data_IF_820088742887
#
_entry.id   IF_820088742887
#
_cell.length_a   1.000
_cell.length_b   1.000
_cell.length_c   1.000
_cell.angle_alpha   90.00
_cell.angle_beta   90.00
_cell.angle_gamma   90.00
#
_symmetry.space_group_name_H-M   'P 1'
#
loop_
_entity.id
_entity.type
_entity.pdbx_description
1 polymer ?
#
# COMPACT_ATOMS: atom_id res chain seq x y z
N UNK A 1 30.22 1.94 57.00
CA UNK A 1 29.98 0.86 55.27
C UNK A 1 28.85 0.18 55.37
N UNK A 2 28.43 -0.39 56.54
CA UNK A 2 26.76 -1.51 55.82
C UNK A 2 25.76 -0.60 55.63
N UNK A 3 25.41 0.87 55.78
CA UNK A 3 24.45 1.33 55.61
C UNK A 3 23.96 1.86 53.96
N UNK A 4 25.26 1.75 53.46
CA UNK A 4 25.50 2.02 51.92
C UNK A 4 24.57 0.88 51.38
N UNK A 5 25.02 -0.79 51.74
CA UNK A 5 24.90 -1.75 51.10
C UNK A 5 23.09 -1.74 51.31
N UNK A 6 22.35 -1.64 52.67
CA UNK A 6 21.05 -1.81 52.92
C UNK A 6 20.25 -0.85 51.54
N UNK A 7 20.90 0.44 51.17
CA UNK A 7 20.12 1.38 50.68
C UNK A 7 20.37 0.99 49.35
N UNK A 8 21.64 0.29 48.63
CA UNK A 8 21.68 -0.29 47.33
C UNK A 8 20.76 -1.58 47.26
N UNK A 9 21.00 -2.01 48.45
CA UNK A 9 19.44 -3.05 47.75
C UNK A 9 18.48 -3.02 48.19
N UNK A 10 17.71 -2.12 48.90
CA UNK A 10 16.51 -1.07 48.35
C UNK A 10 15.95 -0.71 47.11
N UNK A 11 17.18 0.00 46.64
CA UNK A 11 17.34 0.55 45.17
C UNK A 11 17.40 -0.38 44.01
N UNK A 12 17.61 -2.23 44.27
CA UNK A 12 17.84 -3.28 43.45
C UNK A 12 16.45 -3.60 43.57
N UNK A 13 15.84 -3.70 44.58
CA UNK A 13 14.91 -4.40 45.28
C UNK A 13 13.34 -3.66 44.68
N UNK A 14 13.71 -2.04 44.66
CA UNK A 14 12.49 -1.00 44.02
C UNK A 14 12.76 -1.06 42.61
N UNK A 15 13.94 -1.77 41.88
CA UNK A 15 13.79 -1.94 40.10
C UNK A 15 12.35 -2.76 40.60
N UNK A 16 11.79 -1.56 39.77
CA UNK A 16 10.00 -2.27 39.13
C UNK A 16 10.77 -3.74 38.26
N UNK A 17 10.47 -4.73 38.40
CA UNK A 17 10.40 -5.68 37.42
C UNK A 17 9.14 -5.48 36.65
N UNK A 18 9.19 -4.39 35.59
CA UNK A 18 8.52 -3.57 34.81
C UNK A 18 8.46 -4.90 33.98
N UNK A 19 7.03 -5.88 33.80
CA UNK A 19 6.88 -6.72 32.70
C UNK A 19 7.07 -6.14 31.70
N UNK A 20 7.72 -6.18 30.32
CA UNK A 20 7.89 -5.94 29.35
C UNK A 20 7.44 -6.97 28.37
N UNK A 21 6.65 -6.03 27.59
CA UNK A 21 5.80 -7.20 26.11
C UNK A 21 6.42 -6.22 25.12
N UNK A 22 7.25 -7.93 24.63
CA UNK A 22 8.10 -7.48 23.51
C UNK A 22 7.15 -8.21 22.13
N UNK A 23 6.69 -7.35 21.37
CA UNK A 23 5.69 -7.28 20.43
C UNK A 23 6.98 -8.10 18.55
N UNK A 24 6.19 -9.19 17.96
CA UNK A 24 7.47 -9.73 16.81
C UNK A 24 6.58 -9.05 15.30
N UNK A 25 7.13 -8.43 14.96
CA UNK A 25 6.63 -8.17 13.68
C UNK A 25 7.21 -8.31 12.16
N UNK A 26 6.45 -8.59 11.26
CA UNK A 26 7.13 -9.31 10.15
C UNK A 26 6.43 -8.06 8.78
N UNK A 27 7.26 -7.91 7.97
CA UNK A 27 7.14 -7.28 7.10
C UNK A 27 7.90 -8.04 5.50
N UNK A 28 7.18 -7.43 4.22
CA UNK A 28 8.31 -7.67 3.26
C UNK A 28 8.50 -6.60 2.61
N UNK A 29 10.08 -6.20 2.60
CA UNK A 29 10.48 -5.31 2.36
C UNK A 29 10.36 -5.07 0.55
N UNK A 30 9.57 -4.29 0.06
CA UNK A 30 9.64 -4.25 -1.55
C UNK A 30 8.85 -3.20 -2.36
N UNK A 31 7.59 -2.48 -0.92
CA UNK A 31 6.78 -1.72 -1.25
C UNK A 31 7.49 -0.09 -0.69
N UNK A 32 7.44 0.95 -1.59
CA UNK A 32 7.36 1.85 -0.51
C UNK A 32 7.36 2.21 0.58
N UNK A 33 6.27 1.55 0.74
CA UNK A 33 5.97 1.46 2.56
C UNK A 33 7.02 1.04 3.40
N UNK A 34 7.83 -0.16 3.10
CA UNK A 34 9.54 -0.29 3.77
C UNK A 34 10.00 0.75 4.31
N UNK A 35 10.12 1.51 3.55
CA UNK A 35 11.50 2.30 4.17
C UNK A 35 10.79 3.61 5.29
N UNK A 36 9.33 3.32 5.59
CA UNK A 36 8.98 4.40 7.00
C UNK A 36 8.62 3.42 7.76
N UNK A 37 8.41 2.26 7.80
CA UNK A 37 8.40 0.79 8.74
C UNK A 37 9.57 0.92 9.99
N UNK A 38 10.81 0.69 9.47
CA UNK A 38 11.46 0.85 10.56
C UNK A 38 11.53 2.14 11.86
N UNK A 39 11.25 3.31 10.94
CA UNK A 39 11.15 4.81 11.51
C UNK A 39 9.99 4.30 12.40
N UNK A 40 9.01 4.24 11.71
CA UNK A 40 7.82 4.07 12.83
C UNK A 40 8.37 3.44 14.23
N UNK A 41 8.43 2.19 14.04
CA UNK A 41 9.41 0.90 14.72
C UNK A 41 10.17 1.66 15.78
N UNK A 42 10.99 2.70 15.41
CA UNK A 42 11.62 3.39 16.05
C UNK A 42 10.88 4.36 17.00
N UNK A 43 10.54 5.37 16.49
CA UNK A 43 9.50 6.29 17.16
C UNK A 43 8.48 5.98 17.86
N UNK A 44 8.03 4.75 17.75
CA UNK A 44 7.60 4.12 18.60
C UNK A 44 8.30 3.55 19.90
N UNK A 45 8.97 2.84 19.60
CA UNK A 45 9.85 2.20 21.15
C UNK A 45 10.28 3.65 21.94
N UNK A 46 10.69 4.38 21.19
CA UNK A 46 11.10 5.86 22.17
C UNK A 46 9.97 6.18 22.29
N UNK A 47 8.63 6.55 21.93
CA UNK A 47 7.87 7.03 22.58
C UNK A 47 7.28 6.14 24.30
N UNK A 48 7.69 4.46 23.68
CA UNK A 48 7.19 3.69 24.50
C UNK A 48 7.86 3.91 25.81
N UNK A 49 9.27 3.95 25.76
CA UNK A 49 10.41 4.20 26.73
C UNK A 49 9.75 5.67 27.47
N UNK A 50 9.48 6.56 26.91
CA UNK A 50 9.32 8.19 27.68
C UNK A 50 7.87 8.08 28.52
N UNK A 51 7.04 7.50 28.02
CA UNK A 51 6.02 6.89 28.56
C UNK A 51 5.56 5.71 29.33
N UNK A 52 7.06 5.11 29.89
CA UNK A 52 7.04 3.40 30.44
C UNK A 52 5.70 2.70 30.03
N UNK A 53 5.32 2.42 28.66
CA UNK A 53 4.61 1.57 28.60
C UNK A 53 5.21 0.38 28.74
N UNK A 54 6.73 0.39 28.52
CA UNK A 54 6.99 -1.06 28.79
C UNK A 54 7.04 -1.87 27.21
N UNK A 55 6.59 -1.51 26.13
CA UNK A 55 6.37 -2.29 25.08
C UNK A 55 7.73 -2.31 23.99
N UNK A 56 8.24 -3.02 23.55
CA UNK A 56 8.84 -3.37 22.95
C UNK A 56 8.52 -3.71 21.23
N UNK A 57 8.64 -3.45 20.21
CA UNK A 57 8.24 -3.79 19.22
C UNK A 57 9.76 -4.36 18.31
N UNK A 58 9.66 -5.93 17.63
CA UNK A 58 11.10 -6.01 17.23
C UNK A 58 10.46 -6.34 16.07
N UNK A 59 11.37 -5.44 14.74
CA UNK A 59 10.83 -5.61 13.39
C UNK A 59 11.66 -6.94 12.82
N UNK A 60 11.05 -7.49 12.12
CA UNK A 60 12.14 -8.73 10.91
C UNK A 60 11.43 -8.55 9.88
N UNK A 61 12.42 -7.85 8.97
CA UNK A 61 12.54 -7.27 8.14
C UNK A 61 12.66 -8.27 6.37
N UNK A 62 12.25 -8.61 5.75
CA UNK A 62 12.13 -9.87 4.93
C UNK A 62 12.82 -9.04 3.28
N UNK A 63 13.96 -9.08 2.71
CA UNK A 63 14.57 -8.36 1.55
C UNK A 63 14.62 -9.23 0.72
N UNK A 64 14.56 -9.42 -0.44
CA UNK A 64 15.36 -9.69 -1.87
C UNK A 64 16.69 -10.05 -1.22
N UNK A 65 17.49 -9.22 -0.40
CA UNK A 65 18.82 -9.41 -0.32
C UNK A 65 18.97 -10.87 0.97
N UNK A 66 18.19 -10.82 1.73
CA UNK A 66 17.72 -11.73 2.80
C UNK A 66 17.53 -12.97 2.91
N UNK A 67 16.56 -13.08 1.63
CA UNK A 67 15.49 -13.68 1.20
C UNK A 67 15.77 -14.10 -0.12
N UNK A 68 16.39 -15.29 -0.45
CA UNK A 68 16.15 -15.69 -2.25
C UNK A 68 15.03 -15.57 -2.33
N UNK A 69 14.19 -14.90 -3.28
CA UNK A 69 13.01 -14.68 -3.60
C UNK A 69 11.58 -13.76 -3.24
N UNK A 70 11.09 -13.86 -4.18
CA UNK A 70 10.36 -12.56 -5.05
C UNK A 70 8.83 -12.58 -3.71
N UNK A 71 8.49 -11.50 -3.91
CA UNK A 71 6.41 -11.26 -3.29
C UNK A 71 5.82 -12.77 -3.11
N UNK A 72 5.96 -13.59 -3.98
CA UNK A 72 5.04 -15.12 -3.62
C UNK A 72 5.62 -15.31 -2.53
N UNK A 73 7.20 -15.05 -2.41
CA UNK A 73 7.86 -16.41 -0.99
C UNK A 73 7.04 -15.54 0.08
N UNK A 74 7.02 -14.23 0.15
CA UNK A 74 6.67 -13.72 1.62
C UNK A 74 5.03 -14.29 1.71
N UNK A 75 3.76 -14.84 0.89
CA UNK A 75 2.96 -15.15 0.92
C UNK A 75 2.61 -16.26 1.32
N UNK A 76 3.71 -17.19 0.92
CA UNK A 76 3.83 -18.54 1.08
C UNK A 76 4.37 -18.47 2.26
N UNK A 77 5.61 -17.85 2.35
CA UNK A 77 5.48 -17.57 4.20
C UNK A 77 4.87 -17.66 5.25
N UNK A 78 3.89 -16.93 4.97
CA UNK A 78 2.92 -16.45 5.82
C UNK A 78 1.52 -17.74 6.04
N UNK A 79 1.12 -18.31 4.85
CA UNK A 79 0.86 -19.24 4.73
C UNK A 79 1.38 -20.23 5.75
N UNK A 80 2.43 -20.62 5.43
CA UNK A 80 3.05 -21.53 6.57
C UNK A 80 3.05 -21.39 7.68
N UNK A 81 3.68 -20.23 8.71
CA UNK A 81 3.78 -19.56 9.80
C UNK A 81 1.50 -20.09 10.25
N UNK A 82 1.11 -19.40 9.16
CA UNK A 82 -0.79 -19.68 9.95
C UNK A 82 -1.17 -21.06 9.70
N UNK A 83 -0.78 -21.77 8.86
CA UNK A 83 -0.89 -23.42 9.18
C UNK A 83 -0.72 -23.85 10.01
N UNK A 84 0.79 -23.75 10.78
CA UNK A 84 0.94 -24.27 11.67
C UNK A 84 0.94 -23.47 12.77
N UNK A 85 0.07 -22.20 12.75
CA UNK A 85 -0.57 -21.73 13.65
C UNK A 85 0.95 -21.32 14.74
N UNK A 86 1.79 -20.71 14.20
CA UNK A 86 2.64 -19.98 14.68
C UNK A 86 2.39 -19.04 15.51
N UNK A 87 3.35 -18.98 16.73
CA UNK A 87 3.59 -17.99 17.92
C UNK A 87 4.99 -17.31 16.98
N UNK A 88 5.31 -17.11 16.43
CA UNK A 88 6.97 -16.81 15.97
C UNK A 88 6.39 -14.81 15.73
N UNK A 89 5.30 -14.55 15.77
CA UNK A 89 5.19 -13.02 15.12
C UNK A 89 3.42 -12.71 15.51
N UNK A 90 3.53 -11.47 16.12
CA UNK A 90 2.40 -10.68 16.63
C UNK A 90 1.60 -9.52 15.84
N UNK A 91 2.08 -9.51 14.86
CA UNK A 91 1.83 -8.28 14.23
C UNK A 91 2.35 -9.02 12.44
N UNK A 92 1.54 -8.55 11.60
CA UNK A 92 2.24 -9.10 9.98
C UNK A 92 1.20 -7.67 9.32
N UNK A 93 2.02 -7.58 8.23
CA UNK A 93 2.05 -6.59 7.18
C UNK A 93 2.00 -7.50 6.12
N UNK A 94 0.84 -7.07 5.47
CA UNK A 94 0.07 -8.25 4.34
C UNK A 94 -0.64 -7.32 3.33
N UNK A 95 -0.65 -7.53 2.23
CA UNK A 95 -1.46 -6.83 1.12
C UNK A 95 -2.66 -7.28 1.10
N UNK A 96 -3.78 -6.28 0.96
CA UNK A 96 -5.19 -6.57 1.23
C UNK A 96 -5.76 -7.32 0.22
N UNK A 97 -5.19 -7.70 -0.92
CA UNK A 97 -5.98 -8.42 -1.97
C UNK A 97 -5.59 -10.08 -1.16
N UNK A 98 -4.64 -10.03 -0.17
CA UNK A 98 -4.77 -11.56 0.66
C UNK A 98 -6.20 -11.47 1.70
N UNK A 99 -6.50 -10.60 1.71
CA UNK A 99 -7.91 -10.62 2.74
C UNK A 99 -8.42 -11.94 3.19
N UNK A 100 -8.90 -12.65 1.47
CA UNK A 100 -9.51 -13.42 1.69
C UNK A 100 -8.88 -15.26 2.15
N UNK A 101 -7.64 -14.94 2.08
CA UNK A 101 -6.50 -16.01 2.13
C UNK A 101 -6.37 -16.42 3.72
N UNK A 102 -5.81 -14.90 4.31
CA UNK A 102 -5.08 -15.02 5.16
C UNK A 102 -6.64 -14.42 6.88
N UNK A 103 -7.64 -13.55 6.05
CA UNK A 103 -8.60 -13.40 6.95
C UNK A 103 -8.75 -14.57 8.25
N UNK A 104 -9.31 -16.14 7.57
CA UNK A 104 -9.33 -16.96 8.46
C UNK A 104 -8.26 -17.27 9.47
N UNK A 105 -7.19 -16.31 9.51
CA UNK A 105 -6.07 -16.94 10.97
C UNK A 105 -5.89 -15.76 11.33
N UNK A 106 -6.75 -15.19 11.14
CA UNK A 106 -6.30 -13.36 11.66
C UNK A 106 -7.30 -12.91 12.81
N UNK A 107 -6.75 -12.56 14.20
CA UNK A 107 -7.34 -11.76 15.21
C UNK A 107 -8.69 -10.63 14.73
N UNK A 108 -9.96 -10.84 15.37
CA UNK A 108 -11.15 -9.55 14.50
C UNK A 108 -10.49 -8.55 15.86
N UNK A 109 -10.41 -7.23 15.19
CA UNK A 109 -9.60 -6.40 16.10
C UNK A 109 -11.00 -5.28 16.83
N UNK A 110 -11.89 -5.74 16.03
CA UNK A 110 -13.39 -4.90 16.56
C UNK A 110 -13.31 -5.56 18.39
N UNK A 111 -12.60 -6.64 18.65
CA UNK A 111 -12.77 -7.54 19.83
C UNK A 111 -11.53 -6.92 21.20
N UNK A 112 -10.98 -5.82 20.24
CA UNK A 112 -9.57 -4.99 20.89
C UNK A 112 -9.35 -3.96 20.67
N UNK A 113 -9.71 -3.52 20.05
CA UNK A 113 -10.08 -1.77 19.91
C UNK A 113 -11.17 -1.18 20.17
N UNK A 114 -11.42 -0.01 20.85
CA UNK A 114 -12.14 0.81 20.89
C UNK A 114 -13.56 1.26 19.87
N UNK A 115 -14.71 1.13 19.95
CA UNK A 115 -15.22 1.34 19.14
C UNK A 115 -15.42 2.44 18.26
N UNK A 116 -15.16 3.62 19.55
CA UNK A 116 -14.74 4.71 18.25
C UNK A 116 -13.51 5.02 17.45
N UNK A 117 -12.45 4.13 18.13
CA UNK A 117 -11.05 3.88 16.82
C UNK A 117 -11.57 3.25 16.01
N UNK A 118 -12.53 1.96 15.93
CA UNK A 118 -12.72 1.66 14.56
C UNK A 118 -13.35 2.40 13.75
N UNK A 119 -14.40 3.23 14.87
CA UNK A 119 -15.61 4.21 13.08
C UNK A 119 -14.49 5.11 12.90
N UNK A 120 -13.34 5.85 13.55
CA UNK A 120 -12.68 6.30 12.37
C UNK A 120 -12.38 5.63 11.05
N UNK A 121 -11.92 4.82 11.24
CA UNK A 121 -11.27 4.16 9.70
C UNK A 121 -12.56 3.46 8.98
N UNK A 122 -13.51 2.98 9.30
CA UNK A 122 -14.32 2.42 8.81
C UNK A 122 -15.44 3.24 7.61
N UNK A 123 -15.38 4.98 7.75
CA UNK A 123 -15.52 5.61 6.81
C UNK A 123 -15.22 5.62 5.57
N UNK A 124 -13.20 4.88 5.86
CA UNK A 124 -12.94 5.28 4.99
C UNK A 124 -12.65 3.83 4.03
N UNK A 125 -10.74 3.45 3.48
CA UNK A 125 -10.26 2.11 2.70
C UNK A 125 -10.77 0.95 3.55
N UNK A 126 -10.59 1.34 5.25
CA UNK A 126 -10.51 -0.09 5.75
C UNK A 126 -11.75 -0.97 5.80
N UNK A 127 -13.23 -0.60 5.41
CA UNK A 127 -14.18 -0.92 5.58
C UNK A 127 -14.51 -2.29 3.81
N UNK A 128 -13.30 -1.51 3.02
CA UNK A 128 -13.31 -2.30 1.74
C UNK A 128 -12.26 -3.37 1.69
N UNK A 129 -11.08 -2.78 2.45
CA UNK A 129 -9.72 -3.71 2.41
C UNK A 129 -9.42 -4.49 3.90
N UNK A 130 -10.28 -4.66 5.02
CA UNK A 130 -9.50 -4.94 5.93
C UNK A 130 -10.90 -5.64 6.57
N UNK A 131 -11.90 -5.60 6.04
CA UNK A 131 -13.07 -6.88 6.62
C UNK A 131 -13.25 -8.03 6.14
N UNK A 132 -13.51 -8.95 6.56
CA UNK A 132 -13.04 -10.20 6.26
C UNK A 132 -14.44 -10.87 7.08
N UNK A 133 -15.78 -11.90 6.37
CA UNK A 133 -16.75 -12.57 7.60
C UNK A 133 -16.99 -11.23 8.71
N UNK A 134 -17.71 -10.25 8.31
CA UNK A 134 -17.70 -9.04 9.47
C UNK A 134 -16.33 -9.20 10.57
N UNK A 135 -15.67 -9.85 10.83
CA UNK A 135 -14.28 -9.67 11.65
C UNK A 135 -13.19 -8.11 10.71
N UNK A 136 -12.84 -7.72 11.27
CA UNK A 136 -11.61 -6.85 11.07
C UNK A 136 -10.78 -7.22 11.13
N UNK A 137 -9.82 -7.20 10.11
CA UNK A 137 -8.62 -8.59 10.14
C UNK A 137 -7.18 -7.69 10.44
N UNK A 138 -7.40 -6.29 10.05
CA UNK A 138 -6.17 -6.01 10.00
C UNK A 138 -6.65 -4.45 10.29
N UNK A 139 -5.73 -3.36 9.89
CA UNK A 139 -5.67 -1.62 10.12
C UNK A 139 -5.06 -1.03 8.71
N UNK A 140 -5.22 -0.32 7.95
CA UNK A 140 -4.60 0.24 6.82
C UNK A 140 -3.39 0.98 7.90
N UNK A 141 -2.30 0.91 7.37
CA UNK A 141 -0.82 1.62 7.64
C UNK A 141 -0.34 2.34 5.99
N UNK A 142 -0.77 1.99 5.24
CA UNK A 142 -0.17 2.33 3.72
C UNK A 142 -1.11 2.47 3.04
N UNK A 143 -1.38 3.32 2.12
CA UNK A 143 -1.99 3.16 1.16
C UNK A 143 -2.09 4.04 -0.15
N UNK A 144 -1.31 3.44 -1.29
CA UNK A 144 -1.00 3.97 -2.37
C UNK A 144 -1.96 3.84 -3.69
N UNK A 145 -2.05 5.36 -4.33
CA UNK A 145 -2.96 5.30 -5.38
C UNK A 145 -2.70 6.14 -6.81
N UNK A 146 -2.73 5.10 -7.57
CA UNK A 146 -2.09 6.05 -8.75
C UNK A 146 -3.03 7.16 -9.64
N UNK A 147 -1.94 7.70 -9.93
CA UNK A 147 -2.41 9.46 -10.49
C UNK A 147 -1.75 9.62 -11.86
N UNK A 148 -2.01 10.52 -12.99
CA UNK A 148 -2.10 10.74 -14.05
C UNK A 148 -0.35 12.17 -13.91
N UNK A 149 0.36 11.80 -13.71
CA UNK A 149 1.85 12.38 -13.92
C UNK A 149 1.87 12.94 -15.27
N UNK A 150 2.44 14.03 -15.40
CA UNK A 150 2.27 15.13 -16.86
C UNK A 150 3.67 16.02 -16.53
N UNK A 151 4.55 16.43 -17.86
CA UNK A 151 5.23 17.22 -17.53
C UNK A 151 4.59 18.12 -17.80
N UNK A 152 4.65 19.24 -17.25
CA UNK A 152 4.29 20.98 -16.76
C UNK A 152 4.97 21.75 -17.71
N UNK A 153 6.31 21.69 -18.40
CA UNK A 153 6.86 21.99 -18.80
C UNK A 153 6.72 22.01 -20.35
N UNK A 154 6.36 20.84 -21.10
CA UNK A 154 5.78 20.59 -22.20
C UNK A 154 4.25 20.94 -22.49
N UNK A 155 3.18 21.09 -21.39
CA UNK A 155 2.00 21.78 -21.09
C UNK A 155 2.16 23.68 -21.41
N UNK A 156 3.47 23.76 -20.98
CA UNK A 156 3.85 25.56 -21.04
C UNK A 156 4.16 25.72 -22.55
N UNK A 157 5.10 24.89 -22.87
CA UNK A 157 5.66 25.49 -24.14
C UNK A 157 4.36 25.40 -25.45
N UNK A 158 3.57 24.32 -25.07
CA UNK A 158 2.80 24.16 -26.38
C UNK A 158 0.92 24.88 -26.08
N UNK A 159 1.08 25.73 -24.97
CA UNK A 159 0.22 26.43 -24.29
C UNK A 159 -0.78 25.52 -24.26
N UNK A 160 -0.93 24.51 -23.42
CA UNK A 160 -1.95 23.48 -23.51
C UNK A 160 -2.53 23.04 -22.06
N UNK A 161 -3.38 22.93 -21.58
CA UNK A 161 -4.25 22.69 -20.64
C UNK A 161 -4.05 21.34 -19.83
N UNK A 162 -3.93 20.69 -19.01
CA UNK A 162 -3.83 19.86 -17.83
C UNK A 162 -5.28 18.75 -18.92
N UNK A 163 -5.38 17.44 -19.22
CA UNK A 163 -5.99 17.23 -19.49
C UNK A 163 -6.84 16.22 -18.71
N UNK A 164 -8.26 16.33 -18.78
CA UNK A 164 -9.26 16.38 -17.52
C UNK A 164 -9.89 15.11 -18.09
N UNK A 165 -10.00 14.76 -19.41
CA UNK A 165 -11.01 13.33 -19.53
C UNK A 165 -9.69 12.47 -20.75
N UNK A 166 -9.81 11.33 -21.12
CA UNK A 166 -9.10 10.31 -21.79
C UNK A 166 -9.01 11.43 -23.44
N UNK A 167 -10.04 11.55 -24.13
CA UNK A 167 -9.97 12.23 -25.04
C UNK A 167 -8.77 14.17 -25.36
N UNK A 168 -9.42 14.67 -24.69
CA UNK A 168 -8.10 15.61 -24.23
C UNK A 168 -6.68 15.13 -24.10
N UNK A 169 -6.33 13.70 -23.40
CA UNK A 169 -4.78 13.57 -22.77
C UNK A 169 -4.92 12.91 -24.70
N UNK A 170 -5.23 12.37 -25.41
CA UNK A 170 -5.09 12.25 -26.62
C UNK A 170 -4.58 12.91 -27.57
N UNK A 171 -5.84 14.20 -27.70
CA UNK A 171 -5.55 14.81 -28.52
C UNK A 171 -3.97 16.19 -27.67
N UNK A 172 -3.67 16.23 -26.70
CA UNK A 172 -2.77 17.22 -26.18
C UNK A 172 -1.54 16.22 -26.53
N UNK A 173 -1.70 15.47 -26.06
CA UNK A 173 -0.18 14.21 -26.24
C UNK A 173 0.22 14.51 -27.80
N UNK A 174 -0.95 13.98 -28.61
CA UNK A 174 -1.01 13.52 -30.21
C UNK A 174 0.21 15.20 -31.01
N UNK A 175 -0.99 16.34 -30.18
CA UNK A 175 -0.45 17.82 -30.68
C UNK A 175 1.02 18.11 -30.37
N UNK A 176 1.81 17.79 -28.78
CA UNK A 176 2.85 17.69 -28.50
C UNK A 176 4.11 17.00 -29.48
N UNK A 177 3.66 15.68 -29.74
CA UNK A 177 4.65 14.98 -30.02
C UNK A 177 4.71 15.36 -31.43
N UNK A 178 3.67 15.66 -32.54
CA UNK A 178 3.65 15.90 -33.83
C UNK A 178 4.52 17.48 -33.82
N UNK A 179 4.64 18.24 -33.08
CA UNK A 179 5.16 19.50 -32.69
C UNK A 179 6.65 19.40 -32.59
N UNK A 180 7.21 18.33 -31.39
CA UNK A 180 8.57 17.68 -31.42
C UNK A 180 8.85 17.30 -32.00
N UNK A 181 8.12 16.30 -33.60
CA UNK A 181 8.59 15.76 -34.63
C UNK A 181 9.05 16.91 -35.56
N UNK A 182 8.49 17.93 -35.50
CA UNK A 182 9.50 19.09 -36.63
C UNK A 182 10.65 19.79 -36.11
N UNK A 183 10.88 19.78 -34.79
CA UNK A 183 11.90 20.11 -34.21
C UNK A 183 13.08 18.87 -34.42
N UNK A 184 12.95 17.69 -34.58
CA UNK A 184 13.77 16.51 -34.61
C UNK A 184 13.63 15.57 -33.46
N UNK A 185 12.73 16.11 -32.48
CA UNK A 185 12.83 15.36 -31.10
C UNK A 185 11.23 14.17 -31.45
N UNK A 186 11.99 12.44 -31.94
CA UNK A 186 11.26 11.49 -32.29
C UNK A 186 10.97 10.54 -31.12
N UNK A 187 11.79 10.26 -30.11
CA UNK A 187 11.82 10.37 -28.85
C UNK A 187 10.55 9.88 -27.70
N UNK A 188 10.09 11.17 -27.91
CA UNK A 188 9.00 11.34 -26.91
C UNK A 188 8.00 10.66 -27.01
N UNK A 189 7.34 9.47 -25.83
CA UNK A 189 6.22 9.11 -25.72
C UNK A 189 5.35 9.99 -25.08
N UNK A 190 4.11 10.17 -25.49
CA UNK A 190 3.04 10.94 -25.23
C UNK A 190 1.83 10.41 -24.11
N UNK A 191 2.12 8.44 -23.82
CA UNK A 191 1.43 8.24 -22.69
C UNK A 191 2.19 6.99 -22.17
N UNK A 192 2.33 6.82 -21.17
CA UNK A 192 3.00 5.40 -20.42
C UNK A 192 1.91 4.91 -19.27
N UNK A 193 0.85 3.82 -20.26
CA UNK A 193 -0.21 3.71 -19.11
C UNK A 193 0.35 2.37 -18.30
N UNK A 194 1.78 2.07 -17.87
CA UNK A 194 2.26 0.62 -17.15
C UNK A 194 1.49 -0.99 -17.22
N UNK A 195 1.37 -0.76 -18.41
CA UNK A 195 0.67 -1.97 -18.42
C UNK A 195 1.88 -2.85 -18.72
N UNK A 196 2.40 -3.31 -17.71
CA UNK A 196 3.43 -4.38 -17.12
C UNK A 196 3.37 -5.95 -17.08
N UNK A 197 3.61 -6.97 -18.15
CA UNK A 197 3.40 -8.24 -17.54
C UNK A 197 2.64 -8.68 -16.15
N UNK A 198 3.08 -8.35 -15.06
CA UNK A 198 2.83 -8.92 -13.73
C UNK A 198 1.84 -7.65 -13.02
N UNK A 199 1.55 -6.29 -13.56
CA UNK A 199 0.64 -5.54 -13.56
C UNK A 199 -0.25 -4.34 -13.95
N UNK A 200 -0.72 -5.61 -15.72
CA UNK A 200 -1.89 -5.27 -16.45
C UNK A 200 -3.27 -4.82 -15.68
N UNK A 201 -3.55 -5.49 -14.99
CA UNK A 201 -4.93 -5.86 -14.26
C UNK A 201 -4.88 -4.50 -13.37
N UNK A 202 -4.21 -3.51 -12.67
CA UNK A 202 -4.19 -2.20 -12.25
C UNK A 202 -4.87 -1.26 -13.37
N UNK A 203 -3.84 -1.26 -14.07
CA UNK A 203 -4.20 -0.10 -15.14
C UNK A 203 -5.19 -0.59 -15.77
N UNK A 204 -5.54 -2.07 -15.99
CA UNK A 204 -6.71 -2.21 -16.93
C UNK A 204 -7.94 -1.67 -15.78
N UNK A 205 -7.99 -1.82 -14.67
CA UNK A 205 -8.83 -1.96 -13.50
C UNK A 205 -9.63 0.05 -13.69
N UNK A 206 -8.56 0.28 -13.97
CA UNK A 206 -8.61 2.13 -13.80
C UNK A 206 -9.08 2.34 -15.41
N UNK A 207 -8.92 1.97 -15.79
CA UNK A 207 -9.15 2.34 -17.24
C UNK A 207 -10.97 1.94 -17.16
N UNK A 208 -11.40 0.71 -17.24
CA UNK A 208 -12.62 -0.17 -16.93
C UNK A 208 -13.86 1.14 -16.03
N UNK A 209 -12.93 1.43 -14.27
CA UNK A 209 -13.27 2.10 -13.50
C UNK A 209 -13.90 3.30 -14.27
N UNK A 210 -13.27 3.91 -14.98
CA UNK A 210 -13.26 5.72 -15.14
C UNK A 210 -14.35 5.49 -16.36
N UNK A 211 -14.78 4.54 -16.76
CA UNK A 211 -15.80 4.51 -17.88
C UNK A 211 -17.12 4.14 -17.24
N UNK A 212 -17.13 4.17 -16.30
CA UNK A 212 -18.71 3.81 -15.50
C UNK A 212 -19.46 5.26 -15.21
N UNK A 213 -20.90 4.88 -15.45
CA UNK A 213 -21.62 6.02 -15.84
C UNK A 213 -21.60 7.56 -15.03
N UNK A 214 -21.47 6.88 -13.73
CA UNK A 214 -21.23 8.13 -12.81
C UNK A 214 -20.02 8.08 -11.51
N UNK A 215 -19.97 9.01 -10.78
CA UNK A 215 -18.80 8.90 -9.77
C UNK A 215 -19.02 7.83 -9.13
N UNK A 216 -20.73 7.80 -8.48
CA UNK A 216 -21.46 6.55 -7.69
C UNK A 216 -21.37 5.27 -8.42
N UNK A 217 -21.09 5.04 -9.53
CA UNK A 217 -21.59 3.79 -10.38
C UNK A 217 -20.50 2.74 -10.07
N UNK A 218 -21.08 1.34 -9.71
CA UNK A 218 -20.04 0.70 -9.08
C UNK A 218 -18.94 0.23 -10.68
N UNK A 219 -18.34 -0.48 -10.47
CA UNK A 219 -17.50 -1.10 -10.83
C UNK A 219 -18.53 -1.10 -12.22
N UNK A 220 -18.14 -1.18 -13.74
CA UNK A 220 -18.56 -1.81 -14.89
C UNK A 220 -18.82 -3.15 -14.97
N UNK A 221 -19.80 -3.65 -15.47
CA UNK A 221 -20.13 -5.38 -16.08
C UNK A 221 -18.88 -5.40 -17.19
N UNK A 222 -18.28 -6.90 -16.98
CA UNK A 222 -17.13 -6.78 -18.17
C UNK A 222 -17.84 -7.36 -19.71
N UNK A 223 -19.38 -7.75 -19.85
CA UNK A 223 -19.78 -7.58 -21.14
C UNK A 223 -20.67 -6.24 -21.34
N UNK A 224 -20.48 -5.06 -20.87
CA UNK A 224 -21.00 -4.19 -20.98
C UNK A 224 -20.52 -3.13 -21.84
N UNK A 225 -21.47 -2.40 -22.82
CA UNK A 225 -20.26 -1.17 -23.89
C UNK A 225 -19.77 -0.07 -22.69
N UNK A 226 -19.75 0.23 -21.79
CA UNK A 226 -18.48 0.74 -20.89
C UNK A 226 -17.40 0.09 -21.02
N UNK A 227 -17.26 -1.42 -20.58
CA UNK A 227 -16.39 -2.02 -20.86
C UNK A 227 -15.70 -1.73 -22.41
N UNK A 228 -16.93 -2.05 -23.30
CA UNK A 228 -15.93 -2.05 -24.82
C UNK A 228 -15.59 -0.78 -24.89
N UNK A 229 -16.17 0.14 -24.51
CA UNK A 229 -15.57 1.42 -24.93
C UNK A 229 -14.34 1.98 -23.94
N UNK A 230 -14.03 1.35 -22.73
CA UNK A 230 -12.68 1.43 -22.08
C UNK A 230 -11.78 1.01 -22.84
N UNK A 231 -11.98 0.09 -23.40
CA UNK A 231 -11.19 -1.53 -24.01
C UNK A 231 -10.55 -0.64 -25.36
N UNK A 232 -11.48 -0.34 -26.05
CA UNK A 232 -11.55 0.64 -27.41
C UNK A 232 -10.50 1.65 -26.83
N UNK A 233 -10.41 2.46 -26.06
CA UNK A 233 -9.58 3.71 -25.60
C UNK A 233 -8.71 3.58 -25.16
N UNK A 234 -8.33 2.46 -24.42
CA UNK A 234 -7.21 2.16 -24.58
C UNK A 234 -6.12 1.45 -25.27
N UNK A 235 -6.99 0.89 -26.65
CA UNK A 235 -6.39 0.77 -27.77
C UNK A 235 -6.53 1.91 -29.04
N UNK A 236 -7.14 2.74 -28.60
CA UNK A 236 -6.90 4.31 -29.12
C UNK A 236 -5.42 5.16 -28.89
N UNK A 237 -5.26 5.07 -27.54
CA UNK A 237 -4.52 5.64 -27.03
C UNK A 237 -2.90 5.03 -27.49
N UNK A 238 -2.98 3.79 -27.33
CA UNK A 238 -2.11 2.85 -27.86
C UNK A 238 -1.31 2.92 -29.17
N UNK A 239 -2.52 3.18 -30.19
CA UNK A 239 -2.32 3.72 -31.35
C UNK A 239 -1.47 4.76 -31.56
N UNK A 240 -2.29 5.76 -31.02
CA UNK A 240 -1.98 7.35 -31.52
C UNK A 240 -0.66 8.03 -30.46
N UNK A 241 -0.91 7.70 -29.10
CA UNK A 241 0.53 8.63 -28.33
C UNK A 241 1.38 7.97 -27.46
N UNK A 242 0.91 5.87 -27.36
CA UNK A 242 2.09 5.45 -26.69
C UNK A 242 3.07 4.67 -27.51
N UNK A 243 4.36 4.18 -26.92
CA UNK A 243 5.12 3.33 -27.68
C UNK A 243 4.23 2.43 -27.90
N UNK A 244 4.56 1.28 -28.86
CA UNK A 244 3.63 0.24 -29.43
C UNK A 244 3.66 -1.07 -28.28
#
# INVERSE_FOLDING_TARGET
MFNYYIILIIILICIDIGKSVDINTIIFSESGAYYVFPDIVNDFNKYSKINNLNININLSSITRTNFTHSAEDYESLLDYLFIKKSNKYDLVLYDSIHKTRFGPHLLNLKDRLSHEHVEMYMEGIANQTCIYNNKLIGMPIIVDVNVLYYNQDYLKQYNQSVPRIWDDLIKVGRYILDEEKKINNTNLIGYNGLFVDNEVVCSTYEFLYSFRNSINSPFPEMTSQEAVNALEKIKKIKNTISSG
#
